data_IF_991518728787
#
_entry.id   IF_991518728787
#
_cell.length_a   1.000
_cell.length_b   1.000
_cell.length_c   1.000
_cell.angle_alpha   90.00
_cell.angle_beta   90.00
_cell.angle_gamma   90.00
#
_symmetry.space_group_name_H-M   'P 1'
#
loop_
_entity.id
_entity.type
_entity.pdbx_description
1 polymer ?
#
# COMPACT_ATOMS: atom_id res chain seq x y z
N UNK A 1 -4.86 -11.81 -2.71
CA UNK A 1 -3.32 -12.18 -2.90
C UNK A 1 -2.37 -10.80 -1.37
N UNK A 2 -1.39 -11.22 -1.38
CA UNK A 2 -0.98 -10.37 0.08
C UNK A 2 0.41 -9.31 -0.80
N UNK A 3 0.44 -8.33 -0.07
CA UNK A 3 1.40 -7.42 -0.86
C UNK A 3 3.05 -7.29 0.07
N UNK A 4 3.67 -7.37 -1.21
CA UNK A 4 5.21 -7.58 -0.62
C UNK A 4 5.79 -6.28 -1.43
N UNK A 5 6.45 -6.04 -0.85
CA UNK A 5 8.20 -4.84 -0.82
C UNK A 5 8.20 -5.01 -2.44
N UNK A 6 8.32 -3.42 -3.28
CA UNK A 6 8.38 -3.64 -4.89
C UNK A 6 7.32 -3.84 -5.91
N UNK A 7 5.61 -4.49 -4.75
CA UNK A 7 4.53 -4.64 -5.98
C UNK A 7 4.37 -3.28 -5.89
N UNK A 8 3.85 -3.33 -7.36
CA UNK A 8 3.14 -1.96 -7.68
C UNK A 8 1.69 -2.05 -7.61
N UNK A 9 1.15 -1.12 -6.92
CA UNK A 9 -0.18 -0.66 -6.24
C UNK A 9 -0.82 0.65 -7.13
N UNK A 10 -2.10 0.37 -7.30
CA UNK A 10 -3.01 1.55 -7.88
C UNK A 10 -3.57 2.31 -6.31
N UNK A 11 -3.46 3.30 -6.13
CA UNK A 11 -4.09 4.46 -5.19
C UNK A 11 -5.59 4.38 -5.17
N UNK A 12 -6.09 3.93 -4.02
CA UNK A 12 -7.72 3.65 -3.92
C UNK A 12 -9.04 4.41 -4.39
N UNK A 13 -8.02 5.53 -4.14
CA UNK A 13 -9.38 6.82 -4.72
C UNK A 13 -9.01 7.31 -5.72
N UNK A 14 -7.45 7.63 -6.23
CA UNK A 14 -7.11 7.94 -7.37
C UNK A 14 -6.42 7.71 -8.27
N UNK A 15 -6.17 7.72 -9.67
CA UNK A 15 -5.67 7.17 -10.72
C UNK A 15 -4.21 6.72 -10.63
N UNK A 16 -3.24 7.49 -9.63
CA UNK A 16 -2.34 6.87 -9.25
C UNK A 16 -1.33 6.08 -9.17
N UNK A 17 -0.46 5.12 -9.63
CA UNK A 17 0.49 3.89 -9.48
C UNK A 17 1.44 4.36 -8.69
N UNK A 18 1.86 3.29 -8.05
CA UNK A 18 2.78 3.25 -7.18
C UNK A 18 3.49 2.05 -6.99
N UNK A 19 4.63 2.07 -5.77
CA UNK A 19 5.63 0.81 -5.47
C UNK A 19 5.91 0.94 -3.77
N UNK A 20 4.86 -0.12 -3.56
CA UNK A 20 5.29 -0.63 -2.04
C UNK A 20 7.39 -0.41 -1.71
N UNK A 21 7.42 0.67 -1.47
CA UNK A 21 8.75 0.59 -0.33
C UNK A 21 8.67 -0.20 0.85
N UNK A 22 7.81 -0.15 1.85
CA UNK A 22 8.11 -0.76 2.49
C UNK A 22 6.59 -1.45 3.42
N UNK A 23 6.78 -2.31 4.21
CA UNK A 23 5.24 -3.08 5.02
C UNK A 23 5.21 -3.31 6.35
N UNK A 24 4.75 -1.97 6.83
CA UNK A 24 4.93 -1.89 8.75
C UNK A 24 3.56 -2.76 9.32
N UNK A 25 3.68 -3.18 10.68
CA UNK A 25 2.62 -3.51 10.87
C UNK A 25 2.36 -2.92 12.11
N UNK A 26 1.36 -1.79 12.37
CA UNK A 26 0.75 -1.52 13.61
C UNK A 26 0.79 -2.51 14.94
N UNK A 27 1.77 -2.24 15.66
CA UNK A 27 1.65 -3.00 17.01
C UNK A 27 0.47 -3.29 17.80
N UNK A 28 -0.08 -2.25 17.95
CA UNK A 28 -1.65 -2.21 18.80
C UNK A 28 -2.81 -2.49 17.79
N UNK A 29 -2.88 -2.86 16.48
CA UNK A 29 -3.70 -3.24 16.11
C UNK A 29 -3.51 -4.37 14.77
N UNK A 30 -2.48 -4.86 14.70
CA UNK A 30 -1.85 -6.26 13.80
C UNK A 30 -1.92 -5.60 12.39
N UNK A 31 -2.82 -4.37 11.61
CA UNK A 31 -2.85 -4.13 10.68
C UNK A 31 -1.55 -3.74 10.03
N UNK A 32 -1.61 -4.02 8.70
CA UNK A 32 -0.37 -3.79 7.93
C UNK A 32 -0.59 -2.47 7.50
N UNK A 33 0.18 -1.45 7.22
CA UNK A 33 0.37 -0.34 6.64
C UNK A 33 1.40 -0.68 5.79
N UNK A 34 1.28 0.09 4.59
CA UNK A 34 2.08 0.32 3.04
C UNK A 34 2.56 1.24 2.74
N UNK A 35 4.33 1.61 2.82
CA UNK A 35 4.87 2.60 2.80
C UNK A 35 4.76 2.58 1.22
N UNK A 36 4.16 3.39 0.41
CA UNK A 36 4.58 3.54 -1.01
C UNK A 36 4.74 4.86 -1.17
N UNK A 37 5.26 4.60 -2.74
CA UNK A 37 5.92 5.86 -3.77
C UNK A 37 5.19 5.98 -4.94
N UNK A 38 4.90 7.35 -4.89
CA UNK A 38 4.17 7.29 -6.03
C UNK A 38 4.86 7.60 -7.45
N UNK A 39 3.88 7.56 -8.54
CA UNK A 39 4.71 7.94 -9.68
C UNK A 39 5.25 9.79 -9.62
N UNK A 40 4.43 10.73 -8.74
CA UNK A 40 4.94 11.80 -8.80
C UNK A 40 5.96 12.39 -7.85
N UNK A 41 6.74 11.22 -6.97
CA UNK A 41 7.64 11.25 -5.99
C UNK A 41 6.83 11.49 -4.68
N UNK A 42 5.49 11.56 -4.15
CA UNK A 42 5.50 11.27 -2.61
C UNK A 42 5.20 10.69 -2.10
N UNK A 43 5.97 10.18 -0.94
CA UNK A 43 5.64 9.02 -0.03
C UNK A 43 4.73 9.19 0.97
N UNK A 44 3.75 7.84 0.99
CA UNK A 44 2.29 7.93 1.57
C UNK A 44 2.42 6.30 2.19
N UNK A 45 1.51 6.33 3.75
CA UNK A 45 1.33 4.91 4.64
C UNK A 45 0.21 5.28 4.32
N UNK A 46 -0.44 3.95 4.01
CA UNK A 46 -1.62 3.64 4.09
C UNK A 46 -2.19 2.10 4.72
N UNK A 47 -3.26 2.11 4.65
CA UNK A 47 -4.12 0.55 5.35
C UNK A 47 -3.93 -0.47 4.70
N UNK A 48 -3.70 -1.79 4.24
CA UNK A 48 -3.32 -2.76 3.48
C UNK A 48 -5.36 -2.80 3.16
N UNK A 49 -5.69 -2.78 4.43
CA UNK A 49 -7.09 -2.88 3.76
C UNK A 49 -7.89 -1.70 3.45
N UNK A 50 -7.06 -0.43 3.11
CA UNK A 50 -7.88 0.34 2.32
C UNK A 50 -8.02 0.06 0.55
N UNK A 51 -6.95 -0.77 -0.16
CA UNK A 51 -6.80 -1.21 -1.45
C UNK A 51 -7.79 -2.27 -1.47
N UNK A 52 -8.70 -2.82 -0.61
CA UNK A 52 -9.97 -3.73 -0.89
C UNK A 52 -9.50 -5.17 -0.77
N UNK A 53 -10.51 -6.13 -0.95
CA UNK A 53 -10.33 -7.31 -2.02
C UNK A 53 -9.25 -7.03 -3.10
N UNK A 54 -7.87 -7.68 -2.70
CA UNK A 54 -7.38 -8.08 -4.06
C UNK A 54 -8.04 -9.45 -4.74
N UNK A 55 -8.82 -8.79 -6.00
CA UNK A 55 -9.44 -10.05 -6.23
C UNK A 55 -8.35 -11.14 -6.99
N UNK A 56 -8.69 -12.74 -6.72
CA UNK A 56 -7.99 -13.67 -6.63
C UNK A 56 -7.37 -13.42 -7.78
#
# INVERSE_FOLDING_TARGET
MRFHVGDVVNHPTDKRSGVVLDIRRNPACLMRHLVILWDDGSEEELEEIEFGPLED
#
